data_IF_450788558871
#
_entry.id   IF_450788558871
#
_cell.length_a   1.000
_cell.length_b   1.000
_cell.length_c   1.000
_cell.angle_alpha   90.00
_cell.angle_beta   90.00
_cell.angle_gamma   90.00
#
_symmetry.space_group_name_H-M   'P 1'
#
loop_
_entity.id
_entity.type
_entity.pdbx_description
1 polymer ?
#
# COMPACT_ATOMS: atom_id res chain seq x y z
N UNK A 1 -3.91 -28.37 6.07
CA UNK A 1 -3.52 -27.08 6.14
C UNK A 1 -2.93 -26.83 4.88
N UNK A 2 -3.19 -25.53 3.99
CA UNK A 2 -2.39 -25.47 2.89
C UNK A 2 -1.22 -25.41 3.27
N UNK A 3 -0.20 -25.64 2.20
CA UNK A 3 1.10 -25.36 2.66
C UNK A 3 1.54 -23.66 2.35
N UNK A 4 2.53 -23.89 3.18
CA UNK A 4 3.14 -22.42 4.04
C UNK A 4 3.43 -21.43 2.39
N UNK A 5 2.98 -20.35 2.25
CA UNK A 5 3.18 -19.56 1.30
C UNK A 5 4.47 -19.45 1.05
N UNK A 6 5.25 -19.21 0.22
CA UNK A 6 6.66 -18.95 -0.07
C UNK A 6 6.70 -17.28 0.82
N UNK A 7 7.77 -17.02 1.09
CA UNK A 7 7.91 -15.50 1.98
C UNK A 7 8.00 -14.77 0.86
N UNK A 8 7.37 -13.37 0.95
CA UNK A 8 6.84 -12.46 0.12
C UNK A 8 8.21 -11.66 -0.28
N UNK A 9 9.37 -11.89 0.30
CA UNK A 9 10.80 -11.25 0.47
C UNK A 9 11.42 -11.97 -0.63
N UNK A 10 11.15 -13.39 -0.39
CA UNK A 10 11.69 -14.35 -1.96
C UNK A 10 10.67 -14.08 -3.32
N UNK A 11 9.34 -13.83 -3.30
CA UNK A 11 8.70 -13.40 -3.89
C UNK A 11 9.23 -12.31 -5.38
N UNK A 12 9.45 -11.08 -4.07
CA UNK A 12 10.31 -9.68 -4.43
C UNK A 12 11.84 -9.91 -5.22
N UNK A 13 12.37 -11.10 -4.56
CA UNK A 13 14.17 -11.58 -5.29
C UNK A 13 13.94 -11.89 -6.71
N UNK A 14 12.78 -12.64 -6.45
CA UNK A 14 12.69 -13.31 -7.77
C UNK A 14 12.26 -12.62 -9.18
N UNK A 15 11.30 -12.14 -8.34
CA UNK A 15 10.14 -11.04 -9.55
C UNK A 15 9.42 -9.60 -9.04
N UNK A 16 8.30 -9.10 -9.99
CA UNK A 16 7.88 -8.46 -9.51
C UNK A 16 6.06 -8.81 -9.32
N UNK A 17 6.00 -8.10 -8.36
CA UNK A 17 4.69 -8.81 -7.40
C UNK A 17 3.18 -7.77 -7.79
N UNK A 18 2.77 -7.82 -8.06
CA UNK A 18 0.93 -6.83 -8.02
C UNK A 18 0.94 -6.39 -6.82
N UNK A 19 0.52 -5.40 -6.30
CA UNK A 19 -0.23 -4.69 -5.40
C UNK A 19 -1.82 -4.72 -6.02
N UNK A 20 -2.18 -4.64 -4.71
CA UNK A 20 -3.96 -4.10 -4.84
C UNK A 20 -3.98 -2.53 -5.59
N UNK A 21 -4.98 -1.57 -5.07
CA UNK A 21 -5.26 -0.11 -5.65
C UNK A 21 -6.23 0.39 -4.44
N UNK A 22 -6.58 1.60 -4.53
CA UNK A 22 -7.30 2.33 -3.56
C UNK A 22 -8.81 1.53 -3.05
N UNK A 23 -8.75 1.13 -2.12
CA UNK A 23 -9.77 0.27 -0.96
C UNK A 23 -10.77 1.26 -0.71
N UNK A 24 -10.86 2.30 -0.70
CA UNK A 24 -11.88 3.01 -0.07
C UNK A 24 -12.79 3.98 -1.20
N UNK A 25 -11.78 3.68 -2.33
CA UNK A 25 -12.69 4.06 -3.44
C UNK A 25 -13.47 2.82 -3.91
N UNK A 26 -12.46 1.68 -3.74
CA UNK A 26 -13.40 0.59 -4.96
C UNK A 26 -14.71 0.55 -3.78
N UNK A 27 -14.79 0.72 -2.11
CA UNK A 27 -15.76 0.57 -1.78
C UNK A 27 -16.93 1.66 -1.78
N UNK A 28 -16.37 2.79 -1.80
CA UNK A 28 -17.22 3.93 -2.55
C UNK A 28 -17.93 3.40 -3.91
N UNK A 29 -17.40 2.97 -4.68
CA UNK A 29 -17.92 2.14 -5.87
C UNK A 29 -19.08 1.01 -5.69
N UNK A 30 -18.79 0.51 -4.56
CA UNK A 30 -19.67 -0.67 -4.19
C UNK A 30 -20.95 0.24 -3.27
N UNK A 31 -21.12 1.79 -2.96
CA UNK A 31 -21.86 2.46 -2.58
C UNK A 31 -22.09 2.65 -1.31
N UNK A 32 -20.74 2.34 -0.38
CA UNK A 32 -20.34 2.45 0.99
C UNK A 32 -20.22 3.84 0.95
N UNK A 33 -20.77 4.51 1.86
CA UNK A 33 -20.80 5.90 2.70
C UNK A 33 -19.21 5.99 3.04
N UNK A 34 -17.98 6.29 2.89
CA UNK A 34 -16.97 6.89 3.64
C UNK A 34 -17.22 7.99 4.07
N UNK A 35 -18.02 8.83 4.30
CA UNK A 35 -18.18 10.86 4.62
C UNK A 35 -17.59 10.41 6.49
N UNK A 36 -17.01 9.41 7.19
CA UNK A 36 -16.76 9.35 8.41
C UNK A 36 -15.09 9.74 8.57
N UNK A 37 -14.68 9.84 10.05
CA UNK A 37 -13.44 10.18 10.08
C UNK A 37 -13.02 8.81 10.46
N UNK A 38 -12.94 7.82 10.47
CA UNK A 38 -12.54 6.55 10.26
C UNK A 38 -12.44 5.57 9.04
N UNK A 39 -13.33 6.11 7.96
CA UNK A 39 -13.34 5.85 6.53
C UNK A 39 -13.60 4.39 6.15
N UNK A 40 -13.06 3.39 5.44
CA UNK A 40 -12.86 2.30 5.54
C UNK A 40 -13.00 1.86 6.78
N UNK A 41 -12.32 1.82 7.95
CA UNK A 41 -12.05 1.47 9.54
C UNK A 41 -13.40 1.51 9.85
N UNK A 42 -14.41 2.03 9.45
CA UNK A 42 -15.76 1.87 10.57
C UNK A 42 -16.35 0.79 9.79
N UNK A 43 -15.90 0.33 8.52
CA UNK A 43 -16.98 -0.57 7.85
C UNK A 43 -16.33 -2.33 8.43
N UNK A 44 -15.42 -2.09 9.37
CA UNK A 44 -14.76 -3.61 10.02
C UNK A 44 -15.71 -3.55 11.16
N UNK A 45 -16.79 -2.84 11.22
CA UNK A 45 -17.71 -3.12 12.30
C UNK A 45 -19.39 -3.50 11.71
N UNK A 46 -19.60 -2.51 10.97
CA UNK A 46 -20.48 -2.12 10.23
C UNK A 46 -21.12 -2.96 8.66
N UNK A 47 -20.01 -3.25 7.93
CA UNK A 47 -20.52 -3.86 6.60
C UNK A 47 -19.10 -4.20 6.41
N UNK A 48 -18.50 -5.47 7.04
CA UNK A 48 -17.62 -6.11 7.17
C UNK A 48 -17.30 -7.19 5.78
N UNK A 49 -18.51 -7.65 5.25
CA UNK A 49 -18.49 -8.05 3.76
C UNK A 49 -18.25 -7.34 2.86
N UNK A 50 -18.77 -5.81 2.28
CA UNK A 50 -18.09 -4.88 1.42
C UNK A 50 -16.66 -4.82 1.41
N UNK A 51 -15.77 -4.92 2.52
CA UNK A 51 -14.11 -5.09 2.63
C UNK A 51 -14.13 -6.83 1.83
N UNK A 52 -14.14 -7.47 2.32
CA UNK A 52 -14.35 -8.28 1.59
C UNK A 52 -14.13 -8.47 -0.12
N UNK A 53 -15.62 -7.94 -0.48
CA UNK A 53 -15.89 -8.02 -1.81
C UNK A 53 -14.63 -7.05 -2.32
N UNK A 54 -14.44 -5.92 -2.07
CA UNK A 54 -13.49 -5.22 -2.30
C UNK A 54 -12.37 -5.45 -2.73
N UNK A 55 -11.22 -6.76 -1.95
CA UNK A 55 -10.22 -7.55 -1.33
C UNK A 55 -10.27 -8.14 -2.86
N UNK A 56 -11.77 -9.45 -2.91
CA UNK A 56 -12.18 -10.03 -3.46
C UNK A 56 -12.00 -9.57 -5.26
N UNK A 57 -12.57 -8.20 -5.56
CA UNK A 57 -12.34 -7.77 -7.10
C UNK A 57 -10.54 -7.66 -7.38
N UNK A 58 -9.95 -6.92 -6.33
CA UNK A 58 -8.78 -6.54 -6.90
C UNK A 58 -7.70 -8.24 -6.77
N UNK A 59 -8.18 -9.57 -6.69
CA UNK A 59 -7.70 -10.66 -6.31
C UNK A 59 -8.33 -10.66 -7.70
N UNK A 60 -9.46 -10.99 -7.96
CA UNK A 60 -9.74 -11.26 -9.64
C UNK A 60 -9.16 -10.15 -10.71
N UNK A 61 -8.54 -8.84 -10.84
CA UNK A 61 -8.29 -7.84 -10.94
C UNK A 61 -7.12 -8.25 -11.36
N UNK A 62 -6.17 -9.13 -10.50
CA UNK A 62 -4.55 -9.81 -10.60
C UNK A 62 -3.60 -9.37 -9.49
N UNK A 63 -4.28 -8.64 -8.51
CA UNK A 63 -3.44 -8.56 -7.79
C UNK A 63 -3.06 -9.66 -6.72
N UNK A 64 -1.88 -9.79 -6.21
CA UNK A 64 -0.67 -10.58 -5.41
C UNK A 64 -0.57 -9.84 -4.13
N UNK A 65 -1.17 -9.45 -3.18
CA UNK A 65 -0.81 -8.68 -2.42
C UNK A 65 -1.77 -7.63 -1.84
N UNK A 66 -2.72 -7.94 -0.75
CA UNK A 66 -3.51 -7.35 -0.35
C UNK A 66 -3.37 -6.55 0.65
N UNK A 67 -3.70 -5.47 1.00
CA UNK A 67 -3.24 -4.45 1.92
C UNK A 67 -4.52 -4.03 2.61
N UNK A 68 -4.59 -4.43 3.82
CA UNK A 68 -5.93 -4.19 4.63
C UNK A 68 -6.32 -3.17 5.01
N UNK A 69 -8.02 -2.74 5.67
CA UNK A 69 -8.64 -1.93 5.52
C UNK A 69 -7.90 -1.23 7.33
N UNK A 70 -6.61 -1.22 7.20
CA UNK A 70 -7.06 -0.75 8.64
C UNK A 70 -5.55 0.25 8.73
N UNK A 71 -5.71 0.93 7.58
CA UNK A 71 -5.14 2.18 7.61
C UNK A 71 -5.08 3.29 8.89
N UNK A 72 -6.31 3.51 9.02
CA UNK A 72 -6.93 4.32 9.53
C UNK A 72 -7.28 3.70 11.15
N UNK A 73 -7.35 2.48 11.49
CA UNK A 73 -7.82 1.84 12.52
C UNK A 73 -6.42 2.10 13.74
N UNK A 74 -7.02 2.86 14.73
CA UNK A 74 -6.44 2.78 15.84
C UNK A 74 -7.21 2.66 16.54
N UNK A 75 -6.53 2.77 17.81
CA UNK A 75 -7.13 2.28 19.53
C UNK A 75 -7.81 3.69 20.00
N UNK A 76 -7.42 4.89 19.55
CA UNK A 76 -7.61 6.39 20.15
C UNK A 76 -8.95 6.92 19.08
N UNK A 77 -8.62 6.40 17.56
CA UNK A 77 -9.82 6.59 16.86
C UNK A 77 -11.29 5.62 17.12
N UNK A 78 -10.99 4.47 17.42
CA UNK A 78 -11.97 3.64 17.59
C UNK A 78 -12.45 4.12 19.16
N UNK A 79 -11.76 4.31 19.87
CA UNK A 79 -12.38 5.45 21.55
C UNK A 79 -12.85 6.31 21.22
N UNK A 80 -12.49 7.25 20.30
CA UNK A 80 -13.46 8.39 20.04
C UNK A 80 -14.83 8.32 19.67
N UNK A 81 -15.35 7.31 19.30
CA UNK A 81 -16.57 6.33 18.73
C UNK A 81 -17.00 5.53 19.08
N UNK A 82 -16.30 5.83 20.69
CA UNK A 82 -16.97 4.89 22.22
C UNK A 82 -16.75 3.53 21.64
N UNK A 83 -16.13 2.61 20.98
CA UNK A 83 -15.53 1.72 20.74
C UNK A 83 -13.89 1.14 21.55
N UNK A 84 -14.97 0.62 22.58
CA UNK A 84 -13.96 -0.36 23.72
C UNK A 84 -12.76 -0.78 23.20
N UNK A 85 -11.38 -0.64 23.55
CA UNK A 85 -10.34 -2.20 23.66
C UNK A 85 -10.59 -2.96 23.02
N UNK A 86 -11.20 -3.83 23.84
CA UNK A 86 -11.24 -5.20 23.09
C UNK A 86 -11.89 -5.27 22.01
N UNK A 87 -12.96 -4.45 21.82
CA UNK A 87 -13.34 -4.79 20.64
C UNK A 87 -12.82 -3.57 19.26
N UNK A 88 -12.10 -2.82 19.69
CA UNK A 88 -10.98 -2.33 18.75
C UNK A 88 -10.02 -3.39 18.25
N UNK A 89 -9.16 -4.07 19.31
CA UNK A 89 -8.36 -5.34 18.86
C UNK A 89 -9.16 -6.51 17.73
N UNK A 90 -10.49 -6.91 18.31
CA UNK A 90 -11.38 -7.77 17.48
C UNK A 90 -11.30 -7.32 15.68
N UNK A 91 -11.65 -5.54 15.91
CA UNK A 91 -11.72 -5.16 14.44
C UNK A 91 -10.35 -5.05 13.74
N UNK A 92 -9.42 -4.42 14.50
CA UNK A 92 -7.57 -4.54 13.79
C UNK A 92 -7.50 -6.34 13.41
N UNK A 93 -7.81 -7.14 14.24
CA UNK A 93 -7.44 -8.39 13.80
C UNK A 93 -8.53 -8.55 12.54
N UNK A 94 -9.67 -8.33 12.46
CA UNK A 94 -10.65 -8.60 11.43
C UNK A 94 -10.27 -8.16 10.06
N UNK A 95 -9.57 -7.03 9.91
CA UNK A 95 -9.19 -6.67 9.07
C UNK A 95 -8.23 -7.36 7.99
N UNK A 96 -7.61 -8.20 8.80
CA UNK A 96 -6.16 -8.69 7.96
C UNK A 96 -7.13 -10.36 7.75
N UNK A 97 -8.35 -10.90 8.93
CA UNK A 97 -8.76 -11.63 8.58
C UNK A 97 -10.00 -11.86 7.27
N UNK A 98 -10.29 -10.21 6.93
CA UNK A 98 -11.23 -10.40 5.89
C UNK A 98 -10.27 -10.58 4.49
N UNK A 99 -8.72 -10.07 4.86
CA UNK A 99 -8.54 -10.06 3.40
C UNK A 99 -7.83 -11.33 2.83
N UNK A 100 -7.38 -12.31 4.13
CA UNK A 100 -7.63 -13.25 4.07
C UNK A 100 -8.22 -14.78 3.45
N UNK A 101 -10.04 -13.99 3.76
CA UNK A 101 -10.67 -14.55 3.22
C UNK A 101 -10.92 -14.29 2.05
N UNK A 102 -10.51 -13.34 1.50
CA UNK A 102 -10.55 -12.63 -0.14
C UNK A 102 -9.67 -13.33 -0.82
N UNK A 103 -8.29 -14.07 -0.42
CA UNK A 103 -7.17 -14.34 -1.05
C UNK A 103 -7.72 -16.39 -0.73
N UNK A 104 -8.49 -16.52 0.17
CA UNK A 104 -8.32 -18.13 0.76
C UNK A 104 -8.35 -18.91 -0.74
N UNK A 105 -8.48 -19.26 -1.62
CA UNK A 105 -8.91 -20.14 -3.20
C UNK A 105 -7.01 -19.93 -4.08
N UNK A 106 -6.06 -19.19 -3.59
CA UNK A 106 -4.76 -18.49 -3.76
C UNK A 106 -3.48 -18.35 -2.92
N UNK A 107 -2.95 -19.18 -3.46
CA UNK A 107 -1.66 -19.56 -2.60
C UNK A 107 -0.86 -18.68 -2.72
N UNK A 108 -0.59 -17.61 -4.31
CA UNK A 108 0.42 -17.07 -4.58
C UNK A 108 -0.74 -15.12 -4.37
N UNK A 109 -1.08 -15.50 -3.48
CA UNK A 109 -1.96 -14.39 -2.43
C UNK A 109 -1.75 -13.86 -1.33
N UNK A 110 -0.34 -12.46 -0.99
CA UNK A 110 -0.05 -12.23 0.34
C UNK A 110 -1.47 -11.47 0.99
N UNK A 111 -1.01 -11.16 1.75
CA UNK A 111 -1.50 -9.83 2.83
C UNK A 111 -0.68 -9.01 3.67
N UNK A 112 -0.74 -8.04 3.73
CA UNK A 112 -0.36 -7.15 4.01
C UNK A 112 -0.88 -6.40 4.85
N UNK A 113 -0.79 -6.10 6.49
CA UNK A 113 -1.40 -5.29 7.08
C UNK A 113 -0.97 -3.72 7.11
N UNK A 114 -2.06 -2.62 6.71
CA UNK A 114 -2.00 -1.35 6.93
C UNK A 114 -1.66 -0.35 8.34
N UNK A 115 -0.39 0.05 8.58
CA UNK A 115 -0.19 1.08 9.27
C UNK A 115 0.23 2.33 8.48
N UNK A 116 -0.84 3.00 8.84
CA UNK A 116 -1.05 4.56 8.17
C UNK A 116 -0.65 5.44 9.67
N UNK A 117 0.15 6.56 9.30
CA UNK A 117 0.69 7.77 9.51
C UNK A 117 0.10 8.09 11.31
N UNK A 118 0.30 8.93 11.98
CA UNK A 118 -0.24 9.26 12.81
C UNK A 118 -1.32 10.63 12.67
N UNK A 119 -1.39 11.34 11.43
CA UNK A 119 -1.93 12.16 10.89
C UNK A 119 -3.25 11.50 10.33
N UNK A 120 -2.97 10.37 9.93
CA UNK A 120 -4.63 9.67 9.09
C UNK A 120 -5.38 9.64 9.86
N UNK A 121 -4.79 8.93 11.75
CA UNK A 121 -5.60 9.25 13.03
C UNK A 121 -6.69 10.82 13.33
N UNK A 122 -5.79 11.46 12.93
CA UNK A 122 -6.38 13.30 12.52
C UNK A 122 -6.95 13.06 11.90
N UNK A 123 -7.67 12.85 10.50
CA UNK A 123 -8.55 13.01 9.39
C UNK A 123 -8.50 14.85 9.12
N UNK A 124 -7.56 15.26 9.41
CA UNK A 124 -7.44 16.65 8.99
C UNK A 124 -6.10 17.25 8.01
N UNK A 125 -5.58 15.97 7.03
CA UNK A 125 -4.98 16.00 5.94
C UNK A 125 -3.47 15.70 6.05
N UNK A 126 -2.85 15.96 7.65
CA UNK A 126 -1.61 15.88 8.06
C UNK A 126 -1.12 14.45 7.61
N UNK A 127 -1.65 13.98 7.58
CA UNK A 127 -1.13 12.56 6.71
C UNK A 127 0.21 12.92 5.76
N UNK A 128 0.08 14.21 5.18
CA UNK A 128 0.42 15.02 3.85
C UNK A 128 1.52 16.15 4.09
N UNK A 129 1.53 16.17 5.50
CA UNK A 129 2.24 17.13 6.29
C UNK A 129 3.44 16.91 7.32
N UNK A 130 3.30 15.80 7.56
CA UNK A 130 4.23 15.45 8.82
C UNK A 130 4.60 16.54 10.25
N UNK A 131 5.46 16.23 11.31
CA UNK A 131 5.66 17.22 11.72
C UNK A 131 4.52 18.02 12.87
N UNK A 132 4.06 16.49 13.81
CA UNK A 132 3.07 16.60 14.48
C UNK A 132 3.07 17.25 16.02
N UNK A 133 4.18 17.80 16.46
CA UNK A 133 5.11 18.54 17.41
C UNK A 133 5.12 16.98 18.64
N UNK A 134 5.04 15.84 17.58
CA UNK A 134 5.33 14.83 18.69
C UNK A 134 6.89 14.02 18.54
N UNK A 135 7.32 13.90 19.78
CA UNK A 135 8.83 12.85 19.54
C UNK A 135 8.55 11.88 19.34
N UNK A 136 9.89 11.11 18.52
CA UNK A 136 9.56 9.71 18.45
C UNK A 136 9.16 8.75 19.34
N UNK A 137 9.28 8.84 20.82
CA UNK A 137 8.69 7.75 21.39
C UNK A 137 7.38 8.13 21.82
N UNK A 138 7.29 9.48 21.67
CA UNK A 138 5.63 9.76 21.66
C UNK A 138 4.52 8.73 20.27
N UNK A 139 5.24 9.26 19.43
CA UNK A 139 4.87 8.27 17.90
C UNK A 139 4.95 6.58 18.30
N UNK A 140 6.30 6.72 19.20
CA UNK A 140 6.38 5.03 19.32
C UNK A 140 5.44 4.45 20.30
N UNK A 141 4.86 5.40 21.36
CA UNK A 141 3.83 4.76 22.04
C UNK A 141 2.56 4.72 21.43
N UNK A 142 2.08 5.79 20.62
CA UNK A 142 1.25 5.46 19.68
C UNK A 142 0.75 4.00 18.68
N UNK A 143 1.93 4.52 18.28
CA UNK A 143 1.94 3.04 16.99
C UNK A 143 2.15 1.83 17.49
N UNK A 144 2.95 1.20 18.71
CA UNK A 144 3.06 0.07 19.57
C UNK A 144 1.86 -1.11 19.31
N UNK A 145 0.51 -0.52 20.33
CA UNK A 145 -0.54 -1.17 20.75
C UNK A 145 -0.77 -2.07 19.17
N UNK A 146 -1.18 -0.89 18.10
CA UNK A 146 -1.97 -1.30 17.10
C UNK A 146 -1.24 -2.36 16.24
N UNK A 147 0.47 -2.17 15.97
CA UNK A 147 0.98 -2.79 15.38
C UNK A 147 1.27 -4.07 15.84
N UNK A 148 1.75 -4.40 17.20
CA UNK A 148 1.61 -5.95 18.27
C UNK A 148 0.39 -6.53 17.45
N UNK A 149 -0.72 -5.69 17.97
CA UNK A 149 -1.97 -6.18 17.68
C UNK A 149 -2.11 -7.06 15.97
N UNK A 150 -1.86 -6.35 15.16
CA UNK A 150 -1.83 -6.62 13.56
C UNK A 150 -0.56 -7.71 13.17
N UNK A 151 0.72 -7.74 14.06
CA UNK A 151 1.25 -8.95 14.02
C UNK A 151 0.94 -10.19 14.49
N UNK A 152 0.61 -9.83 15.83
CA UNK A 152 -0.15 -11.29 16.42
C UNK A 152 -1.69 -11.83 15.27
N UNK A 153 -2.17 -11.08 14.08
CA UNK A 153 -3.43 -11.70 13.14
C UNK A 153 -2.98 -12.18 12.37
N UNK A 154 -1.29 -12.50 12.32
CA UNK A 154 -0.57 -13.30 11.14
C UNK A 154 -0.93 -12.85 9.63
N UNK A 155 -0.47 -11.55 9.27
CA UNK A 155 -0.13 -10.93 8.07
C UNK A 155 0.99 -11.87 7.58
N UNK A 156 1.19 -11.68 6.36
CA UNK A 156 2.57 -11.96 5.91
C UNK A 156 3.21 -10.61 5.42
N UNK A 157 3.03 -9.67 6.06
CA UNK A 157 3.86 -8.52 6.07
C UNK A 157 2.95 -7.18 6.61
N UNK A 158 3.71 -6.56 7.71
CA UNK A 158 3.41 -4.94 7.42
C UNK A 158 3.51 -4.12 6.96
N UNK A 159 2.31 -3.49 5.97
CA UNK A 159 3.10 -2.05 5.26
C UNK A 159 2.62 -1.22 6.02
N UNK A 160 4.00 -0.20 6.42
CA UNK A 160 4.47 1.03 7.05
C UNK A 160 3.89 2.24 5.78
N UNK A 161 2.98 2.55 5.49
CA UNK A 161 2.57 3.40 4.85
C UNK A 161 2.37 4.61 4.48
N UNK A 162 2.33 5.63 3.56
CA UNK A 162 2.29 6.61 3.35
C UNK A 162 2.79 7.68 5.16
N UNK A 163 4.11 7.14 5.07
CA UNK A 163 4.86 8.04 6.10
C UNK A 163 5.34 9.31 5.77
N UNK A 164 4.89 10.30 6.24
CA UNK A 164 5.61 11.53 5.90
C UNK A 164 6.69 12.20 6.37
N UNK A 165 6.88 11.51 7.22
CA UNK A 165 7.97 11.98 8.24
C UNK A 165 8.95 11.00 8.47
N UNK A 166 10.47 11.35 8.46
CA UNK A 166 11.35 10.58 9.02
C UNK A 166 11.53 10.28 10.59
N UNK A 167 10.93 11.07 11.38
CA UNK A 167 10.59 10.93 12.94
C UNK A 167 9.82 9.76 12.83
N UNK A 168 8.41 9.30 12.49
CA UNK A 168 7.53 8.52 12.23
C UNK A 168 8.17 7.12 11.45
N UNK A 169 9.23 7.68 10.69
CA UNK A 169 9.98 6.14 10.24
C UNK A 169 10.32 5.66 11.32
N UNK A 170 11.13 6.24 11.80
CA UNK A 170 12.11 5.57 13.14
C UNK A 170 11.47 4.91 13.56
N UNK A 171 9.92 5.93 14.80
CA UNK A 171 9.56 5.48 15.59
C UNK A 171 8.96 3.81 15.02
N UNK A 172 8.19 3.52 14.13
CA UNK A 172 7.62 2.97 13.21
C UNK A 172 8.54 1.15 13.42
N UNK A 173 10.02 1.37 12.90
CA UNK A 173 11.06 0.53 12.59
C UNK A 173 11.75 -0.16 14.02
N UNK A 174 11.41 0.82 14.91
CA UNK A 174 11.53 0.73 16.31
C UNK A 174 10.70 -0.03 17.02
N UNK A 175 9.98 -0.06 16.61
CA UNK A 175 8.71 -0.88 16.74
C UNK A 175 8.75 -2.36 16.82
N UNK A 176 9.29 -2.49 14.70
CA UNK A 176 9.05 -3.84 14.16
C UNK A 176 10.39 -4.75 14.20
N UNK A 177 11.43 -4.15 14.96
CA UNK A 177 12.54 -4.91 15.12
C UNK A 177 12.49 -5.66 15.75
N UNK A 178 11.73 -6.00 17.20
CA UNK A 178 11.28 -6.98 17.56
C UNK A 178 10.30 -8.30 17.80
N UNK A 179 9.54 -7.88 16.37
CA UNK A 179 8.37 -8.87 16.13
C UNK A 179 8.48 -9.97 15.29
N UNK A 180 9.25 -9.97 14.92
CA UNK A 180 9.74 -11.12 13.84
C UNK A 180 8.95 -11.01 12.17
N UNK A 181 7.94 -10.32 11.98
CA UNK A 181 7.08 -9.84 10.72
C UNK A 181 7.92 -8.92 9.91
N UNK A 182 7.79 -9.37 8.61
CA UNK A 182 8.83 -8.46 7.71
C UNK A 182 7.59 -7.01 7.50
N UNK A 183 7.98 -6.25 7.15
CA UNK A 183 7.42 -5.11 6.84
C UNK A 183 8.57 -4.33 5.51
N UNK A 184 7.53 -3.57 4.75
CA UNK A 184 7.90 -2.65 4.27
C UNK A 184 7.45 -1.22 4.46
N UNK A 185 8.27 -0.36 4.23
CA UNK A 185 8.15 0.97 4.93
C UNK A 185 8.43 2.08 2.99
N UNK A 186 6.81 2.42 3.33
CA UNK A 186 6.44 3.86 1.93
C UNK A 186 6.38 5.05 2.77
N UNK A 187 6.83 6.17 1.78
CA UNK A 187 6.73 7.78 2.01
C UNK A 187 5.94 8.07 1.29
N UNK A 188 5.05 9.25 1.90
CA UNK A 188 4.48 10.13 0.91
C UNK A 188 5.30 11.23 0.73
N UNK A 189 5.50 11.97 -0.61
CA UNK A 189 6.51 12.50 -1.46
C UNK A 189 5.88 13.73 -1.57
N UNK A 190 6.88 14.98 -2.31
CA UNK A 190 5.93 16.02 -2.77
C UNK A 190 7.95 16.33 -3.42
N UNK A 191 7.58 15.91 -4.79
CA UNK A 191 8.92 16.09 -5.74
C UNK A 191 10.33 15.30 -5.22
N UNK A 192 11.42 15.63 -4.54
CA UNK A 192 12.53 15.12 -4.08
C UNK A 192 12.56 14.86 -2.70
N UNK A 193 11.40 15.20 -2.35
CA UNK A 193 11.60 15.24 -0.52
C UNK A 193 10.03 14.24 0.10
N UNK A 194 10.15 13.84 1.43
CA UNK A 194 9.29 13.30 2.31
C UNK A 194 8.22 14.54 2.31
N UNK A 195 6.70 14.57 2.58
CA UNK A 195 5.83 15.92 2.92
C UNK A 195 6.95 16.66 3.83
N UNK A 196 7.38 15.95 5.00
CA UNK A 196 8.16 16.87 6.28
C UNK A 196 8.92 17.75 5.55
N UNK A 197 9.34 17.60 4.11
CA UNK A 197 10.64 17.81 3.56
C UNK A 197 12.14 17.62 3.78
N UNK A 198 12.55 16.30 3.96
CA UNK A 198 13.31 15.41 4.56
C UNK A 198 14.06 14.83 2.83
N UNK A 199 15.34 14.92 2.42
CA UNK A 199 15.75 14.05 1.30
C UNK A 199 15.11 13.08 1.06
N UNK A 200 14.92 12.25 0.28
CA UNK A 200 14.34 11.13 -0.17
C UNK A 200 15.59 9.86 0.27
N UNK A 201 16.85 10.52 -0.39
CA UNK A 201 17.65 9.84 0.33
C UNK A 201 18.20 9.41 1.69
N UNK A 202 18.20 10.52 2.24
CA UNK A 202 18.39 10.34 3.92
C UNK A 202 16.94 9.30 4.28
N UNK A 203 15.80 9.57 3.66
CA UNK A 203 14.51 8.90 4.39
C UNK A 203 14.75 7.81 4.04
N UNK A 204 15.41 7.26 3.18
CA UNK A 204 15.40 5.42 2.13
C UNK A 204 16.11 5.00 3.47
N UNK A 205 17.61 6.00 3.67
CA UNK A 205 18.78 5.21 4.39
C UNK A 205 18.56 4.73 5.51
N UNK A 206 17.49 5.80 6.24
CA UNK A 206 17.01 4.62 7.91
C UNK A 206 16.42 3.84 7.51
N UNK A 207 16.23 2.66 6.73
CA UNK A 207 15.51 1.23 6.70
C UNK A 207 16.52 0.43 6.36
N UNK A 208 17.82 0.89 5.88
CA UNK A 208 18.74 0.16 5.16
C UNK A 208 19.40 -1.02 6.51
N UNK A 209 19.42 -0.42 7.42
CA UNK A 209 20.14 -1.12 8.33
C UNK A 209 18.87 -2.26 9.22
N UNK A 210 17.94 -2.26 8.96
CA UNK A 210 16.62 -2.80 9.70
C UNK A 210 15.91 -4.25 8.98
N UNK A 211 16.76 -4.81 10.03
CA UNK A 211 16.66 -6.44 8.96
C UNK A 211 15.07 -6.88 8.84
N UNK A 212 14.07 -6.07 9.34
CA UNK A 212 12.40 -6.57 9.08
C UNK A 212 12.62 -6.05 8.28
N UNK A 213 13.02 -5.04 7.51
CA UNK A 213 12.22 -4.47 6.15
C UNK A 213 12.92 -4.78 5.09
N UNK A 214 11.77 -5.63 3.84
CA UNK A 214 11.92 -6.55 2.86
C UNK A 214 11.86 -5.75 1.48
N UNK A 215 11.22 -4.70 1.75
CA UNK A 215 11.39 -3.12 0.65
C UNK A 215 10.88 -1.89 1.03
N UNK A 216 11.55 -0.64 0.25
CA UNK A 216 11.31 0.83 0.50
C UNK A 216 11.11 1.47 -1.01
N UNK A 217 10.05 2.11 -0.56
CA UNK A 217 9.20 2.94 -1.74
C UNK A 217 8.48 4.21 -1.00
N UNK A 218 7.70 4.02 -1.91
CA UNK A 218 6.83 5.66 -1.80
C UNK A 218 5.35 5.09 -2.70
N UNK A 219 4.56 5.66 -1.61
CA UNK A 219 2.64 5.39 -2.09
C UNK A 219 2.15 6.80 -1.75
N UNK A 220 0.86 7.20 -2.32
CA UNK A 220 -0.08 8.12 -2.13
C UNK A 220 0.44 9.20 -2.68
N UNK A 221 1.14 9.26 -3.24
CA UNK A 221 1.75 10.60 -4.20
C UNK A 221 1.55 10.41 -5.73
N UNK A 222 1.59 11.92 -5.86
CA UNK A 222 1.57 11.78 -7.67
C UNK A 222 2.49 10.83 -8.18
N UNK A 223 1.76 10.35 -9.80
CA UNK A 223 2.92 9.59 -10.43
C UNK A 223 3.81 9.76 -11.04
N UNK A 224 3.92 11.11 -11.31
CA UNK A 224 4.88 12.22 -11.53
C UNK A 224 6.55 11.85 -10.91
N UNK A 225 5.99 12.00 -9.59
CA UNK A 225 7.10 12.06 -8.48
C UNK A 225 7.55 10.78 -8.22
N UNK A 226 6.59 9.45 -8.73
CA UNK A 226 7.09 8.37 -8.35
C UNK A 226 7.65 7.60 -8.84
N UNK A 227 8.29 7.98 -10.25
CA UNK A 227 9.27 7.54 -11.17
C UNK A 227 10.44 7.79 -10.46
N UNK A 228 10.62 9.15 -10.55
CA UNK A 228 12.17 9.57 -9.70
C UNK A 228 12.42 9.10 -8.23
N UNK A 229 11.67 8.96 -7.50
CA UNK A 229 11.78 8.37 -5.98
C UNK A 229 12.12 6.99 -5.77
N UNK A 230 11.45 6.01 -7.30
CA UNK A 230 11.85 4.91 -7.19
C UNK A 230 13.01 4.75 -7.63
N UNK A 231 13.59 5.53 -8.86
CA UNK A 231 15.38 6.03 -9.13
C UNK A 231 16.22 6.50 -7.98
N UNK A 232 15.27 7.13 -7.15
CA UNK A 232 16.29 7.53 -5.92
C UNK A 232 16.56 6.30 -5.09
N UNK A 233 15.36 6.01 -4.87
CA UNK A 233 15.65 4.56 -3.80
C UNK A 233 16.19 3.23 -4.51
N UNK A 234 16.44 2.85 -5.26
CA UNK A 234 17.08 2.03 -5.90
C UNK A 234 18.47 2.36 -6.50
N UNK A 235 18.97 3.70 -6.08
CA UNK A 235 20.32 4.03 -6.13
C UNK A 235 20.63 4.37 -5.03
N UNK A 236 19.43 4.45 -3.50
CA UNK A 236 20.43 4.76 -1.97
C UNK A 236 20.44 3.38 -1.11
N UNK A 237 19.37 2.15 -1.59
CA UNK A 237 19.80 1.58 -0.58
C UNK A 237 19.52 -0.09 -1.15
N UNK A 238 20.13 -1.07 -0.97
CA UNK A 238 19.83 -2.50 -2.06
C UNK A 238 18.69 -3.20 -1.44
N UNK A 239 18.19 -2.94 -1.60
CA UNK A 239 16.94 -3.66 -0.72
C UNK A 239 15.16 -3.27 -2.03
N UNK A 240 14.30 -4.13 -2.45
CA UNK A 240 13.25 -4.18 -3.67
C UNK A 240 12.51 -3.21 -3.53
N UNK A 241 12.45 -2.15 -4.28
CA UNK A 241 11.58 -1.10 -4.09
C UNK A 241 9.91 -0.97 -4.33
N UNK A 242 9.47 -0.47 -3.21
CA UNK A 242 7.73 -0.75 -3.87
C UNK A 242 7.02 0.71 -4.07
N UNK A 243 5.95 0.71 -4.90
CA UNK A 243 5.36 2.10 -5.46
C UNK A 243 4.56 1.89 -6.14
N UNK A 244 3.13 2.36 -5.31
CA UNK A 244 2.03 2.55 -5.38
C UNK A 244 1.29 4.07 -5.42
N UNK A 245 1.21 4.61 -6.20
CA UNK A 245 1.10 6.08 -6.54
C UNK A 245 -0.65 6.31 -7.03
N UNK A 246 -0.84 7.93 -6.45
CA UNK A 246 -2.20 7.87 -6.82
C UNK A 246 -2.74 8.08 -8.36
N UNK A 247 -3.82 8.39 -8.83
CA UNK A 247 -4.49 8.18 -9.68
C UNK A 247 -3.92 9.36 -10.56
N UNK A 248 -2.94 10.47 -9.71
CA UNK A 248 -2.97 12.23 -10.47
C UNK A 248 -4.18 12.70 -10.13
N UNK A 249 -5.14 12.42 -9.61
CA UNK A 249 -6.36 13.50 -9.88
C UNK A 249 -5.98 13.95 -8.32
N UNK A 250 -6.22 15.50 -8.13
CA UNK A 250 -6.74 16.20 -7.26
C UNK A 250 -7.75 16.09 -5.98
N UNK A 251 -7.35 16.18 -5.16
CA UNK A 251 -8.53 16.18 -3.83
C UNK A 251 -8.87 17.76 -3.75
N UNK A 252 -10.08 18.02 -3.87
CA UNK A 252 -10.55 19.30 -3.97
C UNK A 252 -11.31 19.27 -2.22
N UNK A 253 -10.57 19.98 -1.20
CA UNK A 253 -11.05 19.78 -0.05
C UNK A 253 -12.17 21.04 0.56
N UNK A 254 -12.78 21.62 -0.08
CA UNK A 254 -13.85 22.99 -0.44
C UNK A 254 -14.47 21.86 -0.83
N UNK A 255 -14.80 21.71 -1.69
CA UNK A 255 -16.20 20.69 -2.50
C UNK A 255 -15.52 19.46 -2.11
N UNK A 256 -15.29 18.36 -1.58
CA UNK A 256 -14.87 17.52 -1.16
C UNK A 256 -15.32 16.47 -2.21
N UNK A 257 -14.04 16.84 -3.27
CA UNK A 257 -14.44 16.14 -4.44
C UNK A 257 -13.03 15.91 -5.20
N UNK A 258 -12.67 14.75 -5.97
CA UNK A 258 -11.78 14.46 -7.01
C UNK A 258 -11.93 15.49 -8.15
N UNK A 259 -10.51 16.36 -8.63
CA UNK A 259 -10.75 17.14 -9.38
C UNK A 259 -9.68 16.83 -10.34
N UNK A 260 -10.15 17.16 -11.82
CA UNK A 260 -9.13 16.43 -12.96
C UNK A 260 -9.56 15.08 -13.43
N UNK A 261 -8.72 14.32 -14.19
CA UNK A 261 -8.87 13.21 -14.70
C UNK A 261 -7.66 12.41 -14.42
N UNK A 262 -7.38 11.03 -14.14
CA UNK A 262 -6.15 9.82 -14.12
C UNK A 262 -5.37 10.46 -15.09
N UNK A 263 -4.29 10.59 -14.85
CA UNK A 263 -3.11 10.36 -15.30
C UNK A 263 -2.38 9.09 -15.00
N UNK A 264 -3.15 8.52 -14.20
CA UNK A 264 -2.24 6.62 -13.76
C UNK A 264 -2.69 5.77 -15.34
N UNK A 265 -1.11 5.80 -15.96
CA UNK A 265 -1.04 4.78 -17.12
C UNK A 265 -0.49 3.58 -16.58
N UNK A 266 -0.83 2.38 -16.74
CA UNK A 266 -0.07 1.31 -16.49
C UNK A 266 0.94 0.86 -17.40
N UNK A 267 1.34 1.47 -18.22
CA UNK A 267 2.66 1.47 -19.28
C UNK A 267 3.57 2.33 -18.02
N UNK A 268 3.58 3.10 -17.01
CA UNK A 268 4.58 3.57 -15.96
C UNK A 268 5.06 2.26 -15.33
N UNK A 269 4.38 1.09 -15.20
CA UNK A 269 4.89 0.04 -14.35
C UNK A 269 6.25 -0.56 -14.83
N UNK A 270 6.12 -0.97 -16.19
CA UNK A 270 7.28 -1.21 -16.50
C UNK A 270 8.48 -0.34 -16.48
N UNK A 271 8.95 0.64 -16.52
CA UNK A 271 9.31 1.94 -16.06
C UNK A 271 9.67 2.04 -14.73
N UNK A 272 9.28 1.64 -13.83
CA UNK A 272 9.25 1.81 -12.63
C UNK A 272 10.12 0.43 -12.32
N UNK A 273 9.45 -0.85 -12.58
CA UNK A 273 10.19 -2.19 -13.12
C UNK A 273 11.14 -1.99 -13.11
N UNK A 274 11.92 -1.26 -14.31
CA UNK A 274 13.36 -1.63 -14.96
C UNK A 274 13.93 -0.38 -14.34
N UNK A 275 13.76 0.29 -13.70
CA UNK A 275 14.36 1.19 -12.97
C UNK A 275 14.57 0.55 -11.11
N UNK A 276 14.19 -0.53 -10.84
CA UNK A 276 14.50 -1.21 -9.35
C UNK A 276 12.90 -2.01 -9.41
N UNK A 277 11.90 -1.28 -8.98
CA UNK A 277 10.69 -1.95 -8.52
C UNK A 277 10.39 -3.09 -8.80
N UNK A 278 10.00 -3.39 -7.57
CA UNK A 278 9.80 -5.19 -7.17
C UNK A 278 8.05 -5.64 -6.81
N UNK A 279 7.45 -4.27 -6.20
CA UNK A 279 6.17 -4.13 -5.62
C UNK A 279 5.61 -3.27 -6.40
N UNK A 280 4.26 -3.40 -7.10
CA UNK A 280 4.08 -2.45 -7.57
C UNK A 280 2.12 -2.19 -7.37
N UNK A 281 1.51 -0.95 -7.23
CA UNK A 281 -0.01 -1.05 -7.22
C UNK A 281 -0.32 0.50 -7.91
N UNK A 282 -1.46 0.48 -7.21
CA UNK A 282 -1.47 1.92 -6.87
C UNK A 282 -2.52 1.84 -6.04
N UNK A 283 -2.77 3.57 -5.25
CA UNK A 283 -3.42 3.97 -4.02
C UNK A 283 -4.38 4.80 -4.66
N UNK A 284 -4.83 5.89 -3.87
CA UNK A 284 -5.90 6.85 -3.96
C UNK A 284 -6.60 6.37 -5.89
N UNK A 285 -8.04 6.45 -5.99
CA UNK A 285 -8.55 6.55 -6.83
C UNK A 285 -7.88 5.30 -8.09
N UNK A 286 -7.74 4.37 -7.85
CA UNK A 286 -6.40 3.01 -8.77
C UNK A 286 -7.58 1.57 -8.44
N UNK A 287 -8.55 1.47 -9.42
CA UNK A 287 -9.46 0.89 -9.34
C UNK A 287 -9.00 -1.08 -9.67
N UNK A 288 -9.62 -1.61 -9.55
CA UNK A 288 -9.46 -2.99 -9.99
C UNK A 288 -9.13 -3.36 -12.04
N UNK A 289 -10.14 -1.98 -12.31
CA UNK A 289 -10.00 -2.21 -14.04
C UNK A 289 -8.18 -1.98 -14.18
N UNK A 290 -7.52 -0.53 -13.43
CA UNK A 290 -6.26 -0.04 -13.67
C UNK A 290 -5.38 -1.18 -13.27
N UNK A 291 -5.71 -1.13 -11.89
CA UNK A 291 -4.70 -2.78 -11.58
C UNK A 291 -4.83 -4.24 -12.51
N UNK A 292 -5.82 -4.35 -13.06
CA UNK A 292 -5.72 -5.36 -14.38
C UNK A 292 -4.89 -5.15 -15.18
N UNK A 293 -5.16 -3.64 -15.77
CA UNK A 293 -3.96 -3.20 -16.96
C UNK A 293 -2.62 -3.11 -16.57
N UNK A 294 -2.66 -2.69 -15.23
CA UNK A 294 -1.05 -2.74 -14.83
C UNK A 294 -0.40 -4.28 -14.68
N UNK A 295 -1.22 -5.13 -14.12
CA UNK A 295 -0.47 -6.82 -14.01
C UNK A 295 -0.70 -7.30 -15.41
N UNK A 296 -1.34 -7.17 -16.23
CA UNK A 296 -1.28 -7.04 -17.79
C UNK A 296 0.12 -6.75 -18.63
N UNK A 297 0.61 -5.19 -18.05
CA UNK A 297 1.75 -4.57 -18.63
C UNK A 297 2.93 -5.19 -17.84
N UNK A 298 3.33 -6.02 -16.64
CA UNK A 298 3.78 -6.44 -15.73
C UNK A 298 4.54 -7.86 -16.35
N UNK A 299 3.34 -8.61 -16.82
CA UNK A 299 3.60 -10.11 -17.56
C UNK A 299 4.14 -10.22 -18.77
N UNK A 300 5.41 -11.16 -17.82
CA UNK A 300 6.22 -10.96 -19.25
C UNK A 300 5.46 -11.55 -21.06
N UNK A 301 5.60 -10.70 -21.93
CA UNK A 301 4.85 -11.29 -22.84
C UNK A 301 5.92 -12.42 -23.34
N UNK A 302 5.38 -13.42 -23.42
CA UNK A 302 5.84 -14.64 -24.04
C UNK A 302 6.48 -14.06 -25.73
N UNK A 303 8.37 -13.97 -25.67
CA UNK A 303 9.02 -13.87 -26.41
C UNK A 303 8.97 -13.45 -28.00
N UNK A 304 8.38 -12.49 -28.40
CA UNK A 304 8.73 -11.91 -29.75
C UNK A 304 10.17 -12.39 -30.24
N UNK A 305 10.18 -13.33 -30.43
CA UNK A 305 11.31 -14.50 -31.46
C UNK A 305 11.44 -13.45 -32.81
N UNK A 306 11.80 -12.52 -33.15
CA UNK A 306 12.05 -11.94 -34.14
C UNK A 306 11.80 -13.50 -35.26
N UNK A 307 10.85 -13.51 -35.99
CA UNK A 307 10.46 -14.61 -36.99
C UNK A 307 10.32 -13.68 -38.23
N UNK A 308 11.13 -13.36 -39.03
CA UNK A 308 11.49 -12.35 -40.40
C UNK A 308 10.62 -13.51 -41.00
N UNK A 309 8.69 -13.42 -40.80
CA UNK A 309 8.21 -13.74 -42.38
C UNK A 309 7.58 -12.07 -42.87
N UNK A 310 7.57 -12.48 -43.91
CA UNK A 310 6.94 -11.54 -44.96
C UNK A 310 5.81 -11.46 -44.81
N UNK A 311 4.66 -10.75 -45.12
CA UNK A 311 3.27 -10.35 -45.17
C UNK A 311 2.40 -10.09 -43.83
N UNK A 312 1.83 -9.00 -43.87
CA UNK A 312 1.38 -7.72 -42.76
C UNK A 312 0.15 -8.18 -42.64
N UNK A 313 -0.44 -8.80 -41.12
CA UNK A 313 -1.58 -8.24 -40.34
C UNK A 313 -1.22 -8.41 -39.39
N UNK A 314 -1.23 -7.20 -38.56
CA UNK A 314 -1.53 -7.50 -36.70
C UNK A 314 -2.70 -7.76 -36.39
N UNK A 315 -2.63 -8.88 -35.98
CA UNK A 315 -3.69 -9.37 -34.90
C UNK A 315 -3.31 -9.19 -33.25
N UNK A 316 -4.05 -7.71 -32.92
CA UNK A 316 -3.72 -7.74 -31.85
C UNK A 316 -4.57 -8.59 -30.64
N UNK A 317 -4.10 -9.33 -29.94
CA UNK A 317 -4.86 -10.53 -29.12
C UNK A 317 -4.98 -9.54 -28.18
N UNK A 318 -6.31 -9.22 -27.32
CA UNK A 318 -6.90 -8.60 -26.16
C UNK A 318 -6.58 -9.76 -25.12
N UNK A 319 -5.63 -9.21 -23.72
CA UNK A 319 -5.90 -9.82 -23.09
C UNK A 319 -7.41 -10.35 -22.37
N UNK A 320 -7.86 -11.00 -22.31
CA UNK A 320 -9.46 -11.62 -22.13
C UNK A 320 -9.39 -12.06 -20.62
#
# INVERSE_FOLDING_TARGET
MPAPHRPLAQALAESTVVLDGGLSNQLADQGCDLADALWSARLLADAPEQIEAAHTAYVRAGARVLITSSYQATYEGFAARGIGRQEATALLRRSVALARAAARDREDVWVAASVGPYGAMLADGSEYRGRYGLSVAELERFHRPRIETLAEAGPDVLALETVPDTDEAEALLRIVGDLGVPVWLSYTVAGGTTRAGQPLEEAFRIAADADAVIAVGVNCCDPADAARAVETAAATVDLPVVVYPNSGESWDERARAWRGGSVFDPALASGWQRAGARLIGGCCRVGPAQISALACALTPQPGKTAVRSGDGQAILRRCS
#
